data_IF_555008990991
#
_entry.id   IF_555008990991
#
_cell.length_a   1.000
_cell.length_b   1.000
_cell.length_c   1.000
_cell.angle_alpha   90.00
_cell.angle_beta   90.00
_cell.angle_gamma   90.00
#
_symmetry.space_group_name_H-M   'P 1'
#
loop_
_entity.id
_entity.type
_entity.pdbx_description
1 polymer ?
#
# COMPACT_ATOMS: atom_id res chain seq x y z
N UNK A 1 -4.42 16.73 -23.90
CA UNK A 1 -3.93 16.52 -23.64
C UNK A 1 -4.88 16.14 -22.18
N UNK A 2 -5.40 15.78 -22.33
CA UNK A 2 -5.75 14.73 -21.35
C UNK A 2 -5.74 13.97 -21.03
N UNK A 3 -4.36 13.45 -20.97
CA UNK A 3 -4.37 12.77 -20.41
C UNK A 3 -3.86 13.05 -18.83
N UNK A 4 -3.81 14.09 -18.48
CA UNK A 4 -3.63 14.58 -17.12
C UNK A 4 -4.59 13.97 -15.98
N UNK A 5 -5.80 13.41 -17.02
CA UNK A 5 -7.03 13.04 -16.16
C UNK A 5 -7.07 11.72 -15.73
N UNK A 6 -6.40 10.86 -16.57
CA UNK A 6 -6.36 9.51 -16.48
C UNK A 6 -5.82 9.15 -15.21
N UNK A 7 -6.13 7.95 -14.67
CA UNK A 7 -5.45 7.42 -13.14
C UNK A 7 -3.97 7.36 -13.90
N UNK A 8 -2.92 6.80 -12.90
CA UNK A 8 -1.81 6.87 -12.50
C UNK A 8 -1.33 5.62 -12.93
N UNK A 9 -1.66 4.74 -13.99
CA UNK A 9 -1.57 3.24 -12.84
C UNK A 9 0.34 3.17 -12.85
N UNK A 10 1.30 3.82 -13.19
CA UNK A 10 2.73 3.76 -12.71
C UNK A 10 2.53 3.71 -11.08
N UNK A 11 1.87 4.78 -10.67
CA UNK A 11 1.62 4.78 -9.13
C UNK A 11 1.53 3.85 -8.43
N UNK A 12 0.19 2.98 -8.73
CA UNK A 12 0.17 1.58 -8.36
C UNK A 12 1.08 1.06 -8.68
N UNK A 13 1.95 0.78 -9.85
CA UNK A 13 2.90 -0.40 -9.61
C UNK A 13 4.15 0.32 -9.04
N UNK A 14 4.79 1.55 -8.52
CA UNK A 14 5.58 1.53 -7.84
C UNK A 14 5.04 1.07 -6.62
N UNK A 15 3.84 1.15 -6.18
CA UNK A 15 3.49 1.14 -4.70
C UNK A 15 3.23 -0.43 -4.24
N UNK A 16 3.05 -0.74 -5.80
CA UNK A 16 2.87 -2.51 -5.69
C UNK A 16 4.49 -2.94 -4.84
N UNK A 17 5.79 -2.26 -6.25
CA UNK A 17 6.48 -3.09 -6.20
C UNK A 17 7.32 -2.62 -5.04
N UNK A 18 6.97 -1.68 -4.19
CA UNK A 18 7.30 -1.31 -2.56
C UNK A 18 7.01 -2.27 -1.77
N UNK A 19 5.88 -2.19 -1.95
CA UNK A 19 5.55 -3.61 -1.13
C UNK A 19 5.96 -5.11 -0.94
N UNK A 20 6.07 -5.24 -2.27
CA UNK A 20 6.83 -6.54 -2.72
C UNK A 20 8.27 -6.65 -2.43
N UNK A 21 8.85 -5.40 -2.25
CA UNK A 21 10.67 -5.89 -1.74
C UNK A 21 10.36 -6.23 -0.13
N UNK A 22 9.60 -5.72 -0.01
CA UNK A 22 9.44 -5.69 2.11
C UNK A 22 9.52 -7.18 2.41
N UNK A 23 10.15 -7.64 3.28
CA UNK A 23 10.60 -8.53 3.87
C UNK A 23 9.44 -8.40 4.64
N UNK A 24 8.97 -7.70 5.25
CA UNK A 24 7.93 -7.61 6.31
C UNK A 24 6.57 -7.31 5.70
N UNK A 25 6.18 -7.07 5.16
CA UNK A 25 5.41 -7.22 4.12
C UNK A 25 4.80 -8.24 3.41
N UNK A 26 3.76 -9.24 3.77
CA UNK A 26 3.30 -10.45 2.62
C UNK A 26 2.31 -9.33 1.82
N UNK A 27 2.73 -9.77 0.20
CA UNK A 27 1.87 -8.77 -0.42
C UNK A 27 0.71 -9.72 -1.06
N UNK A 28 0.40 -10.99 -0.71
CA UNK A 28 -0.21 -11.78 -1.42
C UNK A 28 -1.80 -11.55 -0.32
N UNK A 29 -2.23 -11.20 0.81
CA UNK A 29 -3.55 -11.15 1.03
C UNK A 29 -3.22 -9.26 0.92
N UNK A 30 -2.85 -8.47 -0.01
CA UNK A 30 -2.95 -6.59 0.32
C UNK A 30 -3.87 -6.70 -0.93
N UNK A 31 -4.79 -5.45 -0.40
CA UNK A 31 -5.24 -4.94 -1.66
C UNK A 31 -4.58 -3.40 -1.72
N UNK A 32 -4.64 -3.29 -2.77
CA UNK A 32 -4.05 -1.53 -3.49
C UNK A 32 -4.70 -0.81 -4.25
N UNK A 33 -4.95 0.44 -3.64
CA UNK A 33 -5.55 0.96 -4.68
C UNK A 33 -4.77 2.34 -4.81
N UNK A 34 -4.74 3.02 -6.19
CA UNK A 34 -4.30 4.49 -5.96
C UNK A 34 -5.34 5.33 -7.11
N UNK A 35 -5.64 6.28 -6.56
CA UNK A 35 -6.39 7.30 -7.50
C UNK A 35 -6.37 8.83 -6.79
N UNK A 36 -5.47 9.33 -7.74
CA UNK A 36 -5.55 10.69 -7.44
C UNK A 36 -4.68 11.18 -6.25
N UNK A 37 -4.03 10.52 -6.41
CA UNK A 37 -2.66 10.34 -5.28
C UNK A 37 -3.20 10.06 -3.68
N UNK A 38 -4.17 9.68 -3.76
CA UNK A 38 -4.55 8.43 -2.92
C UNK A 38 -4.60 6.93 -2.86
N UNK A 39 -4.12 6.48 -2.11
CA UNK A 39 -3.63 5.09 -1.78
C UNK A 39 -4.27 4.43 -0.71
N UNK A 40 -4.91 3.75 -0.86
CA UNK A 40 -6.01 2.69 0.02
C UNK A 40 -5.10 1.56 0.18
N UNK A 41 -4.96 1.42 0.99
CA UNK A 41 -4.38 -0.42 1.82
C UNK A 41 -5.77 -1.21 2.49
N UNK A 42 -5.76 -2.31 1.63
CA UNK A 42 -6.91 -3.14 2.46
C UNK A 42 -6.18 -4.62 2.78
N UNK A 43 -6.69 -5.19 3.64
CA UNK A 43 -6.08 -6.51 3.90
C UNK A 43 -5.52 -7.02 5.18
N UNK A 44 -4.95 -7.98 5.56
CA UNK A 44 -4.27 -8.34 6.75
C UNK A 44 -3.22 -8.78 7.12
N UNK A 45 -2.42 -7.96 8.15
CA UNK A 45 -1.31 -8.01 7.95
C UNK A 45 -0.95 -8.80 10.23
N UNK A 46 0.11 -9.15 10.42
CA UNK A 46 0.19 -10.08 11.39
C UNK A 46 0.78 -9.05 12.27
N UNK A 47 0.92 -7.94 12.48
CA UNK A 47 1.32 -7.08 13.50
C UNK A 47 1.14 -5.76 13.07
N UNK A 48 1.24 -4.73 14.12
CA UNK A 48 1.03 -2.96 13.91
C UNK A 48 2.42 -2.82 13.19
N UNK A 49 3.58 -3.95 13.23
CA UNK A 49 4.79 -3.07 13.02
C UNK A 49 4.18 -3.45 11.14
N UNK A 50 3.86 -4.61 10.79
CA UNK A 50 3.92 -4.73 9.48
C UNK A 50 3.04 -3.84 9.03
N UNK A 51 1.97 -3.30 9.49
CA UNK A 51 1.00 -2.36 9.31
C UNK A 51 1.47 -0.85 8.72
N UNK A 52 2.30 -0.90 10.13
CA UNK A 52 3.09 0.57 9.87
C UNK A 52 4.36 0.64 8.84
N UNK A 53 4.76 -0.62 8.74
CA UNK A 53 5.82 -0.60 8.02
C UNK A 53 5.41 -0.33 6.30
N UNK A 54 4.08 -0.63 6.06
CA UNK A 54 3.58 -0.83 4.71
C UNK A 54 3.30 0.47 4.41
N UNK A 55 3.03 1.14 5.43
CA UNK A 55 2.11 2.86 4.94
C UNK A 55 3.81 3.60 4.92
N UNK A 56 5.05 3.55 6.05
CA UNK A 56 6.33 4.08 5.63
C UNK A 56 6.60 3.96 3.93
N UNK A 57 6.88 2.89 3.43
CA UNK A 57 7.28 2.20 2.63
C UNK A 57 6.18 3.01 1.06
N UNK A 58 4.97 3.34 1.34
CA UNK A 58 4.21 4.17 0.62
C UNK A 58 4.46 5.18 0.49
N UNK A 59 4.97 6.05 1.82
CA UNK A 59 5.09 7.48 2.00
C UNK A 59 6.19 8.00 1.01
N UNK A 60 6.69 7.07 0.96
CA UNK A 60 8.42 7.49 0.24
C UNK A 60 8.10 7.43 -1.18
N UNK A 61 7.09 6.95 -2.13
CA UNK A 61 6.85 6.55 -3.39
C UNK A 61 6.15 8.33 -3.94
N UNK A 62 7.08 8.41 -5.05
CA UNK A 62 6.48 10.18 -5.51
C UNK A 62 5.26 10.05 -6.18
N UNK A 63 4.64 10.92 -5.87
CA UNK A 63 2.75 10.68 -6.04
C UNK A 63 2.25 10.46 -5.28
N UNK A 64 2.37 9.94 -3.84
CA UNK A 64 1.64 9.62 -3.26
C UNK A 64 1.49 11.04 -2.42
N UNK A 65 0.13 11.18 -2.25
CA UNK A 65 -0.64 12.08 -1.13
C UNK A 65 -0.69 11.87 0.13
N UNK A 66 -1.54 11.45 0.14
CA UNK A 66 -2.41 10.63 0.87
C UNK A 66 -2.35 9.22 1.10
N UNK A 67 -2.58 8.58 2.39
CA UNK A 67 -2.37 7.27 2.95
C UNK A 67 -3.68 7.02 3.49
N UNK A 68 -4.65 5.59 2.69
CA UNK A 68 -5.82 5.29 3.97
C UNK A 68 -5.21 3.94 4.06
N UNK A 69 -4.91 3.82 4.91
CA UNK A 69 -4.27 2.62 5.55
C UNK A 69 -5.39 1.60 6.71
N UNK A 70 -5.90 1.01 5.70
CA UNK A 70 -7.11 0.43 6.38
C UNK A 70 -6.77 -0.93 6.62
N UNK A 71 -5.30 -1.62 6.79
CA UNK A 71 -4.74 -2.78 6.90
C UNK A 71 -5.49 -3.20 8.53
N UNK A 72 -5.91 -4.52 8.71
CA UNK A 72 -5.89 -5.32 10.12
C UNK A 72 -4.88 -6.18 10.21
N UNK A 73 -4.54 -5.41 11.65
CA UNK A 73 -3.76 -6.63 12.21
C UNK A 73 -4.53 -7.48 12.94
N UNK A 74 -4.23 -8.78 12.08
CA UNK A 74 -4.71 -10.33 12.83
C UNK A 74 -3.32 -10.81 13.22
N UNK A 75 -3.09 -10.86 14.57
CA UNK A 75 -2.28 -11.18 15.13
C UNK A 75 -2.59 -12.80 15.59
N UNK A 76 -3.91 -13.26 15.67
CA UNK A 76 -4.58 -14.15 16.45
C UNK A 76 -3.87 -15.56 15.36
N UNK A 77 -4.29 -14.83 14.04
CA UNK A 77 -3.98 -16.19 12.59
C UNK A 77 -2.52 -16.60 12.87
N UNK A 78 -2.19 -15.73 13.62
CA UNK A 78 -0.23 -16.07 13.63
C UNK A 78 -0.09 -17.52 14.64
N UNK A 79 -0.67 -17.69 15.53
CA UNK A 79 -0.61 -17.95 17.09
C UNK A 79 -0.93 -19.53 16.15
#
# INVERSE_FOLDING_TARGET
>A
MEATLAPRPQLLDEVHGALLRSPYVGAHDLRVEAVAGVVRLEGAVRSFFHKQMAQELIRRVDGVERIENRLQVNWTAGA
#
